data_IF_674042200707
#
_entry.id   IF_674042200707
#
_cell.length_a   1.000
_cell.length_b   1.000
_cell.length_c   1.000
_cell.angle_alpha   90.00
_cell.angle_beta   90.00
_cell.angle_gamma   90.00
#
_symmetry.space_group_name_H-M   'P 1'
#
loop_
_entity.id
_entity.type
_entity.pdbx_description
1 polymer ?
#
# COMPACT_ATOMS: atom_id res chain seq x y z
N UNK A 1 -7.13 -16.78 -20.97
CA UNK A 1 -5.68 -16.74 -20.20
C UNK A 1 -6.64 -15.91 -19.15
N UNK A 2 -5.93 -16.15 -17.79
CA UNK A 2 -6.07 -15.52 -16.61
C UNK A 2 -4.65 -14.72 -16.27
N UNK A 3 -5.18 -13.30 -16.03
CA UNK A 3 -3.98 -12.02 -15.33
C UNK A 3 -4.05 -12.76 -13.62
N UNK A 4 -2.66 -12.84 -13.06
CA UNK A 4 -2.84 -12.47 -11.94
C UNK A 4 -1.49 -11.54 -11.47
N UNK A 5 -1.56 -11.01 -10.21
CA UNK A 5 -1.15 -9.95 -9.44
C UNK A 5 -0.87 -9.93 -8.50
N UNK A 6 0.21 -9.27 -7.70
CA UNK A 6 -0.13 -9.09 -6.09
C UNK A 6 -1.31 -8.59 -5.80
N UNK A 7 -1.83 -9.83 -4.50
CA UNK A 7 -2.89 -9.21 -4.08
C UNK A 7 -2.57 -9.01 -2.49
N UNK A 8 -1.32 -8.56 -1.92
CA UNK A 8 -1.26 -7.90 -0.68
C UNK A 8 -1.48 -9.47 0.16
N UNK A 9 -1.30 -10.42 0.32
CA UNK A 9 -1.55 -11.55 0.11
C UNK A 9 -2.76 -11.94 1.13
N UNK A 10 -3.90 -11.41 0.09
CA UNK A 10 -5.21 -11.27 1.06
C UNK A 10 -6.15 -12.54 0.85
N UNK A 11 -4.94 -14.11 0.64
CA UNK A 11 -5.55 -15.37 1.22
C UNK A 11 -5.05 -15.71 2.62
N UNK A 12 -3.89 -14.75 3.06
CA UNK A 12 -3.19 -14.75 4.65
C UNK A 12 -4.73 -14.49 5.23
N UNK A 13 -4.71 -13.17 4.66
CA UNK A 13 -5.83 -12.47 5.53
C UNK A 13 -7.16 -13.08 6.16
N UNK A 14 -7.93 -13.43 4.74
CA UNK A 14 -8.66 -14.58 5.00
C UNK A 14 -8.74 -15.31 5.73
N UNK A 15 -7.77 -16.27 5.52
CA UNK A 15 -7.29 -17.74 6.66
C UNK A 15 -7.40 -16.94 8.06
N UNK A 16 -6.48 -16.08 8.62
CA UNK A 16 -6.53 -15.44 9.49
C UNK A 16 -7.87 -15.25 10.03
N UNK A 17 -8.32 -14.19 9.61
CA UNK A 17 -10.31 -13.84 9.73
C UNK A 17 -11.04 -15.01 9.99
N UNK A 18 -11.16 -15.86 9.15
CA UNK A 18 -11.69 -17.20 9.42
C UNK A 18 -11.60 -18.18 10.68
N UNK A 19 -10.13 -17.76 11.53
CA UNK A 19 -9.74 -18.50 12.34
C UNK A 19 -10.14 -17.44 13.50
N UNK A 20 -9.80 -16.74 13.34
CA UNK A 20 -10.07 -14.99 14.24
C UNK A 20 -12.16 -15.55 14.77
N UNK A 21 -12.79 -15.54 13.69
CA UNK A 21 -14.12 -15.71 13.67
C UNK A 21 -14.56 -17.03 14.30
N UNK A 22 -13.86 -18.22 13.92
CA UNK A 22 -13.90 -19.09 14.49
C UNK A 22 -13.61 -19.25 16.17
N UNK A 23 -12.71 -18.28 16.71
CA UNK A 23 -12.36 -18.26 17.83
C UNK A 23 -13.40 -16.99 18.83
N UNK A 24 -14.52 -16.78 17.73
CA UNK A 24 -15.82 -15.79 18.19
C UNK A 24 -14.76 -14.59 18.32
N UNK A 25 -14.02 -14.17 17.87
CA UNK A 25 -13.65 -12.72 17.16
C UNK A 25 -13.84 -12.14 16.01
N UNK A 26 -15.43 -11.44 15.98
CA UNK A 26 -15.93 -11.01 14.84
C UNK A 26 -15.32 -9.35 14.12
N UNK A 27 -14.72 -8.93 15.14
CA UNK A 27 -13.64 -7.71 14.74
C UNK A 27 -12.59 -8.06 13.35
N UNK A 28 -13.39 -7.55 12.38
CA UNK A 28 -12.57 -7.77 11.39
C UNK A 28 -11.24 -7.17 11.36
N UNK A 29 -11.25 -5.94 12.12
CA UNK A 29 -10.09 -4.49 12.11
C UNK A 29 -9.27 -5.44 12.91
N UNK A 30 -9.47 -5.74 13.89
CA UNK A 30 -8.58 -6.88 14.79
C UNK A 30 -8.00 -7.87 13.93
N UNK A 31 -7.85 -8.48 13.00
CA UNK A 31 -7.22 -9.43 12.34
C UNK A 31 -5.76 -8.67 11.65
N UNK A 32 -4.67 -9.17 11.94
CA UNK A 32 -3.50 -8.75 11.88
C UNK A 32 -2.93 -9.93 11.06
N UNK A 33 -2.26 -9.68 10.07
CA UNK A 33 -1.32 -10.81 9.55
C UNK A 33 0.10 -10.03 9.27
N UNK A 34 0.81 -10.72 8.38
CA UNK A 34 2.18 -10.81 8.02
C UNK A 34 2.13 -10.95 6.40
N UNK A 35 2.35 -10.47 5.60
CA UNK A 35 2.73 -10.70 3.77
C UNK A 35 3.79 -11.84 4.07
N UNK A 36 3.45 -12.72 2.73
CA UNK A 36 4.75 -13.49 2.77
C UNK A 36 6.42 -13.20 2.73
N UNK A 37 6.21 -12.10 1.39
CA UNK A 37 7.29 -10.66 0.93
C UNK A 37 7.87 -10.80 2.11
N UNK A 38 7.45 -10.21 3.57
CA UNK A 38 7.51 -9.29 5.04
C UNK A 38 7.72 -10.74 5.58
N UNK A 39 7.46 -11.53 5.48
CA UNK A 39 7.91 -12.69 6.26
C UNK A 39 9.36 -13.32 5.79
N UNK A 40 9.41 -13.54 4.86
CA UNK A 40 10.56 -14.02 3.95
C UNK A 40 11.62 -13.10 4.00
N UNK A 41 11.42 -11.69 4.06
CA UNK A 41 12.40 -10.73 4.23
C UNK A 41 13.48 -10.74 5.44
N UNK A 42 14.68 -11.17 5.38
CA UNK A 42 14.99 -11.30 6.69
C UNK A 42 15.94 -9.82 7.05
N UNK A 43 16.15 -8.75 5.93
CA UNK A 43 16.44 -7.51 6.53
C UNK A 43 15.50 -6.56 6.57
N UNK A 44 14.43 -6.99 6.73
CA UNK A 44 13.21 -6.19 7.57
C UNK A 44 12.47 -5.01 6.24
N UNK A 45 13.32 -5.30 4.84
CA UNK A 45 13.14 -4.83 3.69
C UNK A 45 11.59 -4.04 3.48
N UNK A 46 10.51 -4.87 4.04
CA UNK A 46 9.07 -4.74 3.34
C UNK A 46 8.46 -4.61 4.88
N UNK A 47 7.73 -3.63 5.01
CA UNK A 47 6.79 -3.24 5.90
C UNK A 47 5.09 -3.35 5.11
N UNK A 48 4.83 -3.72 6.09
CA UNK A 48 3.04 -4.34 5.68
C UNK A 48 2.28 -3.63 6.84
N UNK A 49 1.06 -3.47 6.76
CA UNK A 49 0.37 -2.38 7.76
C UNK A 49 -0.81 -1.51 7.36
N UNK A 50 -2.05 -1.08 8.56
CA UNK A 50 -2.66 -0.18 8.36
C UNK A 50 -2.38 1.22 8.29
N UNK A 51 -2.62 2.26 6.60
CA UNK A 51 -1.91 3.27 6.43
C UNK A 51 -3.23 4.29 7.57
N UNK A 52 -4.50 4.14 7.72
CA UNK A 52 -5.20 4.66 8.25
C UNK A 52 -5.20 4.57 9.69
N UNK A 53 -4.61 3.66 10.78
CA UNK A 53 -3.84 3.85 11.64
C UNK A 53 -2.72 4.54 11.88
N UNK A 54 -2.44 5.73 12.64
CA UNK A 54 -1.81 6.89 12.84
C UNK A 54 -0.48 5.83 13.35
N UNK A 55 -0.52 4.76 14.18
CA UNK A 55 0.57 4.28 15.41
C UNK A 55 1.17 3.29 14.70
N UNK A 56 0.76 2.74 13.61
CA UNK A 56 1.37 1.84 12.69
C UNK A 56 2.07 2.09 11.81
N UNK A 57 3.98 1.22 11.83
CA UNK A 57 4.64 1.75 11.12
C UNK A 57 4.60 2.11 9.75
N UNK A 58 3.82 2.26 8.86
CA UNK A 58 3.74 2.14 7.53
C UNK A 58 3.24 3.50 7.32
N UNK A 59 2.16 3.82 8.86
CA UNK A 59 1.47 5.06 8.32
C UNK A 59 2.75 5.82 8.65
N UNK A 60 3.28 5.95 9.64
CA UNK A 60 4.59 6.72 10.22
C UNK A 60 5.81 6.62 9.32
N UNK A 61 5.90 5.71 8.63
CA UNK A 61 7.13 5.72 7.27
C UNK A 61 6.79 6.36 6.06
N UNK A 62 5.44 6.25 5.71
CA UNK A 62 4.86 7.16 4.60
C UNK A 62 4.74 8.73 4.77
N UNK A 63 4.77 8.72 6.33
CA UNK A 63 4.89 10.55 6.52
C UNK A 63 6.47 11.07 6.43
N UNK A 64 7.66 10.34 6.00
CA UNK A 64 9.05 10.38 6.36
C UNK A 64 8.91 10.76 5.45
N UNK A 65 9.91 12.06 5.02
CA UNK A 65 10.53 12.38 3.90
C UNK A 65 10.83 11.72 2.78
N UNK A 66 11.70 10.42 3.22
CA UNK A 66 11.84 9.59 2.74
C UNK A 66 11.23 9.35 1.56
N UNK A 67 9.89 9.42 2.27
CA UNK A 67 9.06 8.21 1.43
C UNK A 67 8.65 9.42 0.10
N UNK A 68 8.47 8.12 -1.11
CA UNK A 68 7.68 8.54 -2.23
C UNK A 68 7.21 7.28 -2.61
N UNK A 69 6.15 8.16 -3.39
CA UNK A 69 5.15 6.82 -4.19
C UNK A 69 4.99 7.49 -5.50
N UNK A 70 5.13 6.11 -6.27
CA UNK A 70 5.17 6.14 -7.33
C UNK A 70 3.83 6.71 -7.90
N UNK A 71 3.52 8.20 -8.33
CA UNK A 71 2.44 8.71 -9.09
C UNK A 71 2.64 8.37 -10.23
N UNK A 72 0.90 8.29 -10.32
CA UNK A 72 0.18 8.23 -11.51
C UNK A 72 -0.49 9.36 -12.05
N UNK A 73 -0.71 9.40 -13.33
CA UNK A 73 -1.29 10.27 -13.73
C UNK A 73 -2.30 11.30 -12.97
N UNK A 74 -3.37 10.63 -12.59
CA UNK A 74 -4.37 11.01 -12.00
C UNK A 74 -3.90 12.03 -10.66
N UNK A 75 -2.70 11.30 -10.34
CA UNK A 75 -2.23 12.00 -8.80
C UNK A 75 -2.07 13.58 -8.98
N UNK A 76 -1.75 14.03 -10.02
CA UNK A 76 -1.53 15.22 -11.10
C UNK A 76 -2.68 16.13 -11.24
N UNK A 77 -3.98 15.67 -11.02
CA UNK A 77 -5.32 15.86 -11.45
C UNK A 77 -5.68 16.82 -10.29
N UNK A 78 -7.03 17.85 -10.58
CA UNK A 78 -7.45 18.40 -9.37
C UNK A 78 -8.12 17.51 -8.45
N UNK A 79 -8.17 17.94 -7.11
CA UNK A 79 -8.93 16.97 -5.97
C UNK A 79 -10.37 16.33 -6.68
N UNK A 80 -10.92 16.89 -7.26
CA UNK A 80 -12.60 16.89 -8.08
C UNK A 80 -12.43 15.90 -8.87
N UNK A 81 -11.60 15.89 -9.79
CA UNK A 81 -11.10 14.69 -10.90
C UNK A 81 -10.37 13.20 -9.94
N UNK A 82 -9.45 13.58 -9.06
CA UNK A 82 -9.20 12.71 -8.61
C UNK A 82 -10.25 11.76 -7.89
N UNK A 83 -11.17 12.48 -7.28
CA UNK A 83 -12.30 11.61 -6.62
C UNK A 83 -13.12 11.26 -7.33
N UNK A 84 -13.43 11.79 -8.62
CA UNK A 84 -14.51 10.90 -9.44
C UNK A 84 -13.21 10.01 -10.04
N UNK A 85 -12.54 9.73 -10.80
CA UNK A 85 -11.50 8.97 -11.42
C UNK A 85 -11.18 7.63 -10.38
N UNK A 86 -11.71 7.91 -8.93
CA UNK A 86 -11.08 6.58 -8.09
C UNK A 86 -12.68 5.89 -7.47
N UNK A 87 -13.73 7.02 -8.09
CA UNK A 87 -15.24 6.39 -7.43
C UNK A 87 -15.22 4.83 -8.89
N UNK A 88 -15.00 5.39 -10.05
CA UNK A 88 -15.08 5.19 -11.29
C UNK A 88 -13.86 3.93 -11.43
N UNK A 89 -13.21 3.35 -10.11
CA UNK A 89 -12.49 2.02 -10.12
C UNK A 89 -11.54 1.85 -11.84
N UNK A 90 -11.72 2.68 -12.25
CA UNK A 90 -10.84 2.45 -13.72
C UNK A 90 -9.28 2.78 -13.59
N UNK A 91 -8.30 2.59 -12.32
CA UNK A 91 -7.45 3.06 -11.95
C UNK A 91 -6.61 2.61 -11.16
N UNK A 92 -5.89 1.82 -10.76
CA UNK A 92 -4.74 1.46 -9.85
C UNK A 92 -4.67 2.56 -9.50
N UNK A 93 -4.76 2.64 -8.00
CA UNK A 93 -3.77 3.39 -7.02
C UNK A 93 -2.99 2.87 -5.90
N UNK A 94 -1.65 1.95 -6.08
CA UNK A 94 -0.86 1.19 -5.26
C UNK A 94 -0.62 2.11 -3.93
N UNK A 95 -1.05 1.54 -2.69
CA UNK A 95 -0.10 2.27 -1.41
C UNK A 95 0.91 1.62 -1.36
N UNK A 96 1.64 1.87 -2.18
CA UNK A 96 2.88 1.40 -2.33
C UNK A 96 4.25 2.66 -1.85
N UNK A 97 4.70 2.77 -1.05
CA UNK A 97 5.93 3.75 -1.08
C UNK A 97 6.99 3.12 -0.93
N UNK A 98 8.02 4.11 -1.51
CA UNK A 98 9.64 4.08 -1.57
C UNK A 98 9.86 4.45 -0.83
N UNK A 99 11.24 4.00 0.24
CA UNK A 99 12.03 4.98 1.10
C UNK A 99 13.08 5.23 0.09
N UNK A 100 13.67 6.57 0.20
CA UNK A 100 15.12 6.89 -0.57
C UNK A 100 15.44 8.25 0.05
N UNK A 101 16.66 8.37 0.46
CA UNK A 101 16.99 9.21 0.68
C UNK A 101 17.88 10.34 -0.71
N UNK A 102 17.97 9.43 -1.95
CA UNK A 102 18.58 10.32 -3.25
C UNK A 102 17.79 11.00 -3.23
N UNK A 103 17.76 12.39 -3.58
CA UNK A 103 16.74 13.19 -4.30
C UNK A 103 16.54 12.74 -5.95
N UNK A 104 17.94 12.62 -6.77
CA UNK A 104 17.82 11.66 -8.05
C UNK A 104 16.52 10.63 -7.93
N UNK A 105 16.38 9.89 -7.23
CA UNK A 105 15.57 8.65 -7.21
C UNK A 105 14.36 9.15 -7.11
N UNK A 106 14.10 10.04 -6.62
CA UNK A 106 12.59 10.72 -5.99
C UNK A 106 11.72 11.30 -7.29
N UNK A 107 13.20 12.22 -7.93
CA UNK A 107 12.42 12.79 -9.22
C UNK A 107 12.47 12.00 -10.02
N UNK A 108 13.20 10.69 -10.45
CA UNK A 108 12.53 9.85 -11.49
C UNK A 108 11.55 9.07 -10.80
N UNK A 109 10.76 8.90 -9.63
CA UNK A 109 9.95 8.53 -9.25
C UNK A 109 8.42 9.13 -9.80
N UNK A 110 8.51 10.63 -9.53
CA UNK A 110 7.95 11.17 -9.77
C UNK A 110 7.73 11.13 -11.57
N UNK A 111 7.24 10.53 -12.22
CA UNK A 111 7.01 10.80 -13.77
C UNK A 111 6.32 12.28 -14.18
N UNK A 112 7.39 13.13 -13.97
CA UNK A 112 7.61 14.42 -14.22
C UNK A 112 7.30 14.48 -16.09
N UNK A 113 6.25 14.76 -16.67
CA UNK A 113 6.21 14.61 -18.09
C UNK A 113 7.18 15.82 -18.35
N UNK A 114 8.41 16.02 -18.99
CA UNK A 114 9.05 16.75 -19.68
C UNK A 114 8.29 17.88 -20.18
N UNK A 115 7.89 18.77 -20.35
CA UNK A 115 7.43 19.66 -20.96
C UNK A 115 7.92 19.95 -22.19
#
# INVERSE_FOLDING_TARGET
>A
GTIVKCTFCSHIWKRERDKAAAEGRLDINDTTYQTACQKSCPTGAIVFGDLNDPESEVSKLAKSDRAVRLTNYIDTLPKEKQAEFRKKKAYTDPKVYYLTSQKWLKDMLFFKKNS
#
